data_IF_042020137630
#
_entry.id   IF_042020137630
#
_cell.length_a   1.000
_cell.length_b   1.000
_cell.length_c   1.000
_cell.angle_alpha   90.00
_cell.angle_beta   90.00
_cell.angle_gamma   90.00
#
_symmetry.space_group_name_H-M   'P 1'
#
loop_
_entity.id
_entity.type
_entity.pdbx_description
1 polymer ?
#
# COMPACT_ATOMS: atom_id res chain seq x y z
N UNK A 1 -0.33 -1.58 -15.23
CA UNK A 1 -1.22 -2.14 -13.78
C UNK A 1 -0.72 -3.32 -13.76
N UNK A 2 -0.22 -3.68 -12.75
CA UNK A 2 -0.32 -5.04 -12.05
C UNK A 2 -1.76 -5.70 -12.18
N UNK A 3 -1.73 -6.78 -11.88
CA UNK A 3 -2.84 -7.47 -12.45
C UNK A 3 -3.14 -8.67 -10.53
N UNK A 4 -3.80 -8.19 -10.02
CA UNK A 4 -3.62 -8.97 -8.87
C UNK A 4 -4.15 -10.59 -9.10
N UNK A 5 -2.89 -11.63 -8.84
CA UNK A 5 -2.89 -13.47 -8.93
C UNK A 5 -2.70 -13.47 -7.96
N UNK A 6 -2.85 -14.62 -6.88
CA UNK A 6 -2.12 -15.04 -5.97
C UNK A 6 -1.10 -15.77 -6.24
N UNK A 7 -0.20 -15.98 -7.34
CA UNK A 7 1.25 -16.06 -7.80
C UNK A 7 2.07 -15.28 -7.31
N UNK A 8 1.32 -13.99 -7.99
CA UNK A 8 2.15 -12.45 -7.58
C UNK A 8 1.96 -11.57 -6.34
N UNK A 9 1.03 -12.05 -5.44
CA UNK A 9 0.81 -12.12 -3.67
C UNK A 9 1.75 -12.98 -3.27
N UNK A 10 1.83 -14.13 -3.48
CA UNK A 10 2.65 -15.29 -3.05
C UNK A 10 4.15 -14.98 -3.02
N UNK A 11 4.39 -14.34 -4.03
CA UNK A 11 6.11 -13.74 -4.59
C UNK A 11 6.36 -13.05 -4.08
N UNK A 12 5.65 -11.86 -3.96
CA UNK A 12 5.60 -10.30 -2.84
C UNK A 12 6.16 -11.07 -1.70
N UNK A 13 5.21 -11.92 -1.12
CA UNK A 13 5.71 -12.19 0.75
C UNK A 13 6.77 -13.39 0.76
N UNK A 14 6.77 -14.15 -0.17
CA UNK A 14 8.25 -14.25 -0.29
C UNK A 14 9.29 -14.07 -0.68
N UNK A 15 9.81 -12.55 -1.14
CA UNK A 15 10.48 -11.98 -1.21
C UNK A 15 10.87 -11.26 -0.11
N UNK A 16 9.74 -10.38 0.63
CA UNK A 16 9.70 -9.54 1.84
C UNK A 16 10.55 -10.80 3.30
N UNK A 17 9.88 -12.11 2.90
CA UNK A 17 10.78 -13.34 3.74
C UNK A 17 11.69 -13.31 3.46
N UNK A 18 12.04 -13.58 2.86
CA UNK A 18 13.67 -13.42 2.26
C UNK A 18 14.86 -12.66 2.91
N UNK A 19 14.21 -11.20 2.48
CA UNK A 19 15.23 -10.08 2.50
C UNK A 19 15.36 -9.71 4.04
N UNK A 20 13.69 -9.64 5.00
CA UNK A 20 13.47 -9.10 6.19
C UNK A 20 12.95 -10.24 6.97
N UNK A 21 12.80 -11.21 6.42
CA UNK A 21 12.24 -12.12 7.17
C UNK A 21 11.16 -12.29 8.06
N UNK A 22 10.17 -13.26 8.62
CA UNK A 22 8.98 -13.78 9.03
C UNK A 22 7.96 -12.74 9.31
N UNK A 23 9.12 -11.92 10.44
CA UNK A 23 7.98 -10.84 10.83
C UNK A 23 7.90 -9.55 10.47
N UNK A 24 8.44 -9.53 9.19
CA UNK A 24 8.38 -8.46 8.30
C UNK A 24 7.45 -8.56 7.50
N UNK A 25 7.09 -10.46 7.04
CA UNK A 25 5.72 -10.60 5.95
C UNK A 25 4.77 -10.26 6.38
N UNK A 26 4.09 -9.11 5.19
CA UNK A 26 2.86 -9.14 5.05
C UNK A 26 1.69 -9.09 5.42
N UNK A 27 0.77 -9.10 6.34
CA UNK A 27 -0.56 -10.27 6.75
C UNK A 27 -1.18 -9.95 4.96
N UNK A 28 -1.49 -9.01 4.21
CA UNK A 28 -2.59 -8.62 3.29
C UNK A 28 -1.50 -7.89 2.36
N UNK A 29 -1.68 -7.60 1.01
CA UNK A 29 -1.07 -7.32 -0.20
C UNK A 29 -2.20 -6.82 -0.83
N UNK A 30 -2.55 -5.16 -1.38
CA UNK A 30 -3.71 -4.93 -2.05
C UNK A 30 -2.98 -4.56 -2.89
N UNK A 31 -3.28 -4.89 -4.25
CA UNK A 31 -2.51 -4.16 -5.52
C UNK A 31 -3.68 -3.20 -6.24
N UNK A 32 -3.40 -2.38 -5.48
CA UNK A 32 -3.51 -0.68 -6.58
C UNK A 32 -3.69 -0.23 -7.95
N UNK A 33 -4.59 0.47 -8.61
CA UNK A 33 -3.62 0.82 -9.96
C UNK A 33 -2.85 2.17 -9.91
N UNK A 34 -3.44 3.06 -8.40
CA UNK A 34 -2.97 3.96 -8.43
C UNK A 34 -2.33 4.24 -6.45
N UNK A 35 -1.54 5.13 -6.16
CA UNK A 35 -1.08 5.34 -4.73
C UNK A 35 -1.96 6.75 -4.57
N UNK A 36 -2.47 7.16 -3.24
CA UNK A 36 -2.61 8.40 -3.06
C UNK A 36 -1.15 9.34 -2.56
N UNK A 37 -0.88 10.59 -3.65
CA UNK A 37 0.33 11.27 -3.71
C UNK A 37 0.31 12.47 -3.67
N UNK A 38 0.66 13.33 -2.98
CA UNK A 38 0.55 14.88 -3.10
C UNK A 38 0.96 15.38 -4.12
N UNK A 39 0.44 16.69 -4.93
CA UNK A 39 0.85 17.61 -5.79
C UNK A 39 2.57 17.42 -5.57
N UNK A 40 3.76 16.95 -5.19
CA UNK A 40 4.89 16.87 -5.29
C UNK A 40 5.10 15.13 -5.12
N UNK A 41 4.43 14.37 -5.85
CA UNK A 41 4.46 12.76 -5.74
C UNK A 41 4.72 12.24 -4.24
N UNK A 42 4.69 12.36 -3.02
CA UNK A 42 4.31 12.24 -2.23
C UNK A 42 3.85 11.01 -1.67
N UNK A 43 4.09 10.11 -1.04
CA UNK A 43 2.93 8.85 -0.99
C UNK A 43 2.24 9.67 0.32
N UNK A 44 1.22 9.67 0.30
CA UNK A 44 0.20 10.14 1.60
C UNK A 44 -0.45 9.11 2.57
N UNK A 45 0.74 8.47 3.08
CA UNK A 45 0.60 6.76 3.71
C UNK A 45 -0.23 6.97 4.98
N UNK A 46 -0.75 8.31 5.48
CA UNK A 46 -1.69 8.76 6.73
C UNK A 46 -3.04 8.22 6.32
N UNK A 47 -3.22 9.11 4.76
CA UNK A 47 -4.62 8.09 3.91
C UNK A 47 -5.48 6.72 3.86
N UNK A 48 -3.84 6.40 3.08
CA UNK A 48 -3.90 4.62 3.52
C UNK A 48 -4.07 4.05 4.66
N UNK A 49 -3.91 4.30 5.62
CA UNK A 49 -3.77 4.21 7.23
C UNK A 49 -5.46 4.33 7.96
N UNK A 50 -5.66 5.70 7.27
CA UNK A 50 -7.48 6.01 7.44
C UNK A 50 -8.30 5.15 6.56
N UNK A 51 -8.08 4.86 5.41
CA UNK A 51 -8.84 3.79 5.06
C UNK A 51 -8.55 2.31 5.24
N UNK A 52 -7.74 1.92 6.05
CA UNK A 52 -7.53 0.99 6.66
C UNK A 52 -8.74 0.77 7.82
N UNK A 53 -8.42 1.42 9.01
CA UNK A 53 -9.00 1.61 10.01
C UNK A 53 -10.06 1.98 10.22
N UNK A 54 -10.77 2.82 9.28
CA UNK A 54 -12.24 2.65 8.81
C UNK A 54 -11.98 4.37 9.47
N UNK A 55 -10.95 5.79 9.40
CA UNK A 55 -11.04 6.39 10.41
C UNK A 55 -11.25 7.70 8.62
N UNK A 56 -11.11 8.64 10.02
CA UNK A 56 -11.03 10.42 9.04
C UNK A 56 -9.77 10.53 8.97
N UNK A 57 -9.72 10.80 7.31
CA UNK A 57 -8.33 10.65 6.56
C UNK A 57 -7.83 12.59 6.82
N UNK A 58 -8.42 13.43 7.36
CA UNK A 58 -8.80 14.24 7.65
C UNK A 58 -8.30 15.38 6.23
N UNK A 59 -7.54 16.61 6.16
CA UNK A 59 -7.51 17.55 5.23
C UNK A 59 -6.45 16.40 4.10
N UNK A 60 -7.33 16.20 3.16
CA UNK A 60 -6.62 15.65 1.41
C UNK A 60 -6.58 16.72 0.23
N UNK A 61 -6.62 18.16 0.60
CA UNK A 61 -6.32 19.22 -0.22
C UNK A 61 -5.62 19.26 -1.15
N UNK A 62 -4.20 18.54 -0.87
CA UNK A 62 -3.02 18.47 -1.29
C UNK A 62 -2.71 16.78 -2.20
N UNK A 63 -3.84 16.35 -2.45
CA UNK A 63 -3.72 14.98 -3.10
C UNK A 63 -4.03 15.45 -4.43
N UNK A 64 -3.35 15.03 -5.67
CA UNK A 64 -3.20 14.86 -7.04
C UNK A 64 -4.50 13.69 -7.06
N UNK A 65 -5.50 14.26 -7.99
CA UNK A 65 -6.46 13.31 -8.76
C UNK A 65 -5.71 11.70 -9.46
#
# INVERSE_FOLDING_TARGET
SFKETPELIQEIKQHVKQELGKIAMPQEIEIVPSLPKTRSGKIMRRVLKAKELGQNPGDISTLED
#
